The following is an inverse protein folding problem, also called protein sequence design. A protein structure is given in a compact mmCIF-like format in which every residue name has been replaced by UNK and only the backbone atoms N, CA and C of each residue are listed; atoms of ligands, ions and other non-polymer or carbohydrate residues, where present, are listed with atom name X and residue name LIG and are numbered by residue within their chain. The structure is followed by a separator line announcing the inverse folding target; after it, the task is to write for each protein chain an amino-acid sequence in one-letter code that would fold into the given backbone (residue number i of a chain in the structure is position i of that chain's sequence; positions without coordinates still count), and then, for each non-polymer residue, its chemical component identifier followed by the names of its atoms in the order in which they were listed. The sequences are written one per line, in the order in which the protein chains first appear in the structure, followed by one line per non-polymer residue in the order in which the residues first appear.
data_IF_189398170132
#
_entry.id   IF_189398170132
#
_cell.length_a   1.000
_cell.length_b   1.000
_cell.length_c   1.000
_cell.angle_alpha   90.00
_cell.angle_beta   90.00
_cell.angle_gamma   90.00
#
_symmetry.space_group_name_H-M   'P 1'
#
loop_
_entity.id
_entity.type
_entity.pdbx_description
1 polymer ?
#
# COMPACT_ATOMS: atom_id res chain seq x y z
N UNK A 1 -8.05 20.33 -41.12
CA UNK A 1 -6.95 20.88 -40.28
C UNK A 1 -6.75 20.24 -38.83
N UNK A 2 -6.83 19.23 -38.65
CA UNK A 2 -5.91 18.43 -37.72
C UNK A 2 -5.92 18.90 -35.82
N UNK A 3 -6.66 17.98 -35.20
CA UNK A 3 -6.29 17.78 -33.85
C UNK A 3 -7.14 16.39 -33.55
N UNK A 4 -6.98 15.86 -34.28
CA UNK A 4 -6.71 14.09 -34.10
C UNK A 4 -5.63 13.86 -33.53
N UNK A 5 -5.47 12.77 -32.46
CA UNK A 5 -4.25 13.08 -31.59
C UNK A 5 -3.73 13.02 -29.93
N UNK A 6 -4.83 13.48 -29.26
CA UNK A 6 -4.80 13.22 -27.96
C UNK A 6 -4.62 11.41 -27.89
N UNK A 7 -3.46 10.44 -27.13
CA UNK A 7 -3.80 8.90 -27.44
C UNK A 7 -5.21 9.18 -25.97
N UNK A 8 -6.43 8.60 -26.56
CA UNK A 8 -7.88 8.66 -26.12
C UNK A 8 -7.16 6.89 -24.76
N UNK A 9 -7.53 7.65 -23.94
CA UNK A 9 -7.26 5.85 -22.96
C UNK A 9 -7.86 5.45 -23.74
N UNK A 10 -7.38 3.57 -23.94
CA UNK A 10 -8.11 2.89 -24.34
C UNK A 10 -8.84 2.65 -23.53
N UNK A 11 -9.98 2.30 -23.75
CA UNK A 11 -10.46 1.26 -22.78
C UNK A 11 -10.32 0.22 -22.70
N UNK A 12 -9.40 0.01 -21.98
CA UNK A 12 -8.78 -1.47 -21.69
C UNK A 12 -10.20 -2.46 -20.59
N UNK A 13 -10.38 -3.67 -21.19
CA UNK A 13 -10.91 -4.73 -20.35
C UNK A 13 -10.51 -5.06 -19.25
N UNK A 14 -8.97 -4.98 -18.77
CA UNK A 14 -8.40 -5.22 -17.52
C UNK A 14 -7.38 -4.54 -17.41
N UNK A 15 -7.91 -2.89 -17.25
CA UNK A 15 -6.65 -2.33 -16.03
C UNK A 15 -5.56 -2.61 -15.64
N UNK A 16 -6.22 -3.49 -14.57
CA UNK A 16 -5.18 -3.68 -13.52
C UNK A 16 -4.27 -4.77 -14.05
N UNK A 17 -5.04 -5.80 -14.96
CA UNK A 17 -3.84 -6.68 -15.54
C UNK A 17 -2.64 -6.27 -16.53
N UNK A 18 -3.11 -5.31 -17.34
CA UNK A 18 -2.21 -4.12 -18.20
C UNK A 18 -1.35 -3.91 -17.46
N UNK A 19 -1.71 -3.01 -16.21
CA UNK A 19 -0.88 -2.49 -15.13
C UNK A 19 0.21 -3.07 -14.73
N UNK A 20 0.13 -4.73 -14.34
CA UNK A 20 1.02 -5.61 -14.02
C UNK A 20 1.84 -6.04 -14.37
N UNK A 21 1.46 -6.26 -16.25
CA UNK A 21 2.52 -6.17 -17.28
C UNK A 21 3.17 -5.21 -17.46
N UNK A 22 3.04 -3.99 -16.85
CA UNK A 22 4.09 -2.84 -17.13
C UNK A 22 4.95 -3.02 -15.54
N UNK A 23 4.13 -3.50 -14.62
CA UNK A 23 5.03 -3.51 -13.25
C UNK A 23 5.91 -4.76 -13.32
N UNK A 24 6.35 -6.02 -13.90
CA UNK A 24 6.46 -6.89 -13.95
C UNK A 24 8.12 -6.69 -14.02
N UNK A 25 8.50 -6.02 -15.64
CA UNK A 25 9.77 -5.64 -16.01
C UNK A 25 9.99 -4.27 -14.84
N UNK A 26 9.46 -3.45 -14.23
CA UNK A 26 9.84 -2.60 -12.88
C UNK A 26 10.29 -2.76 -11.99
N UNK A 27 9.61 -4.40 -11.82
CA UNK A 27 10.08 -5.15 -9.96
C UNK A 27 11.37 -5.46 -10.74
N UNK A 28 11.93 -5.90 -11.38
CA UNK A 28 13.19 -6.28 -11.63
C UNK A 28 14.06 -5.48 -12.29
N UNK A 29 14.40 -4.36 -12.94
CA UNK A 29 14.54 -3.58 -13.69
C UNK A 29 14.72 -2.10 -12.33
N UNK A 30 14.18 -1.54 -11.37
CA UNK A 30 14.02 -0.79 -10.47
C UNK A 30 13.78 -1.01 -8.90
N UNK A 31 14.53 -2.19 -8.88
CA UNK A 31 14.21 -2.71 -7.60
C UNK A 31 14.25 -1.74 -6.11
N UNK A 32 15.33 -0.68 -6.64
CA UNK A 32 15.97 0.29 -5.85
C UNK A 32 15.40 1.46 -5.52
N UNK A 33 14.39 1.59 -6.22
CA UNK A 33 13.21 2.94 -6.28
C UNK A 33 12.22 2.43 -5.61
N UNK A 34 11.95 3.56 -4.39
CA UNK A 34 10.49 3.27 -3.18
C UNK A 34 9.17 2.85 -3.91
N UNK A 35 9.04 3.90 -4.79
CA UNK A 35 7.74 3.82 -6.00
C UNK A 35 7.42 2.62 -6.60
N UNK A 36 8.34 2.12 -6.91
CA UNK A 36 8.38 1.12 -7.91
C UNK A 36 7.29 -0.52 -6.94
N UNK A 37 7.81 -0.26 -5.64
CA UNK A 37 7.48 -1.20 -4.88
C UNK A 37 5.94 -0.63 -4.34
N UNK A 38 5.89 0.55 -4.17
CA UNK A 38 4.87 1.41 -3.60
C UNK A 38 3.53 1.36 -4.90
N UNK A 39 3.90 1.61 -5.88
CA UNK A 39 2.69 1.29 -7.34
C UNK A 39 2.23 -0.05 -7.46
N UNK A 40 3.18 -0.94 -6.93
CA UNK A 40 2.91 -2.55 -6.77
C UNK A 40 1.97 -3.19 -5.61
N UNK A 41 2.19 -2.06 -4.59
CA UNK A 41 1.30 -2.22 -3.25
C UNK A 41 -0.02 -1.65 -3.80
N UNK A 42 -0.43 -0.82 -4.57
CA UNK A 42 -1.83 0.00 -5.00
C UNK A 42 -2.37 -0.71 -6.30
N UNK A 43 -1.77 -1.81 -6.93
CA UNK A 43 -2.05 -2.68 -8.22
C UNK A 43 -2.84 -3.97 -7.30
N UNK A 44 -1.47 -4.65 -6.11
CA UNK A 44 -2.11 -5.25 -5.65
C UNK A 44 -2.86 -5.45 -4.59
N UNK A 45 -3.39 -4.52 -4.32
CA UNK A 45 -4.43 -3.78 -3.08
C UNK A 45 -5.96 -3.49 -3.74
N UNK A 46 -5.75 -3.23 -5.24
CA UNK A 46 -7.08 -3.53 -5.81
C UNK A 46 -7.40 -4.48 -6.40
N UNK A 47 -6.80 -5.68 -5.80
CA UNK A 47 -6.68 -6.74 -6.99
C UNK A 47 -7.23 -7.91 -5.65
N UNK A 48 -6.90 -7.24 -4.21
CA UNK A 48 -6.60 -8.34 -3.05
C UNK A 48 -5.72 -9.17 -2.68
N UNK A 49 -5.04 -9.24 -3.63
CA UNK A 49 -3.46 -10.05 -3.30
C UNK A 49 -2.72 -9.58 -1.66
N UNK A 50 -3.02 -10.09 -0.95
CA UNK A 50 -2.29 -10.10 -0.07
C UNK A 50 -0.82 -10.22 0.69
N UNK A 51 -0.29 -11.59 0.24
CA UNK A 51 0.38 -11.65 0.36
C UNK A 51 1.53 -10.97 -0.92
N UNK A 52 1.06 -10.57 -2.00
CA UNK A 52 2.08 -9.56 -2.96
C UNK A 52 1.84 -7.96 -2.42
N UNK A 53 0.99 -7.73 -1.75
CA UNK A 53 0.76 -6.98 -0.83
C UNK A 53 2.08 -6.39 0.91
N UNK A 54 2.09 -7.57 0.98
CA UNK A 54 3.13 -7.80 1.80
C UNK A 54 4.54 -7.98 1.44
N UNK A 55 4.93 -8.58 0.54
CA UNK A 55 5.95 -8.57 -0.26
C UNK A 55 6.63 -6.74 -0.80
N UNK A 56 5.32 -6.39 -1.46
CA UNK A 56 5.56 -4.82 -1.83
C UNK A 56 5.81 -3.93 -0.69
N UNK A 57 4.98 -3.92 0.74
CA UNK A 57 5.76 -3.64 1.68
C UNK A 57 6.90 -3.59 2.22
N UNK A 58 7.13 -5.04 2.62
CA UNK A 58 8.39 -5.32 2.92
C UNK A 58 9.57 -4.74 1.88
N UNK A 59 9.82 -4.99 0.44
CA UNK A 59 10.56 -3.95 -0.23
C UNK A 59 10.48 -2.71 0.06
N UNK A 60 9.64 -2.14 -0.11
CA UNK A 60 9.55 -0.52 0.10
C UNK A 60 9.94 -0.01 1.14
N UNK A 61 9.78 -1.24 2.85
CA UNK A 61 10.13 -0.74 4.03
C UNK A 61 12.15 -0.81 4.48
N UNK A 62 12.30 -1.59 3.31
CA UNK A 62 13.97 -1.98 3.33
C UNK A 62 14.63 -1.27 2.65
N UNK A 63 13.80 0.18 1.55
CA UNK A 63 14.45 1.20 1.22
C UNK A 63 14.50 2.39 1.63
N UNK A 64 13.24 2.56 2.37
CA UNK A 64 13.12 3.82 3.06
C UNK A 64 11.67 3.61 4.02
N UNK A 65 11.74 2.90 5.33
CA UNK A 65 11.10 2.68 6.26
C UNK A 65 10.07 3.82 7.09
N UNK A 66 10.92 5.48 6.80
CA UNK A 66 9.77 6.19 7.03
C UNK A 66 9.15 7.43 6.18
N UNK A 67 9.08 6.76 4.74
CA UNK A 67 8.59 7.20 4.10
C UNK A 67 7.17 8.03 3.63
N UNK A 68 6.17 8.49 3.49
CA UNK A 68 5.08 9.17 3.83
C UNK A 68 3.93 8.10 3.62
N UNK A 69 4.38 7.79 2.15
CA UNK A 69 3.44 6.65 1.19
C UNK A 69 3.34 5.39 1.51
N UNK A 70 4.37 4.88 2.30
CA UNK A 70 4.73 3.69 2.71
C UNK A 70 3.63 3.87 3.75
N UNK A 71 4.19 4.51 4.51
CA UNK A 71 3.18 4.64 5.82
C UNK A 71 1.34 4.51 5.77
N UNK A 72 0.80 5.29 4.33
CA UNK A 72 -0.30 5.17 4.31
C UNK A 72 -0.71 3.51 3.48
N UNK A 73 0.28 3.29 3.07
CA UNK A 73 0.11 1.98 2.54
C UNK A 73 0.32 0.70 3.59
N UNK A 74 0.87 0.99 4.66
CA UNK A 74 0.93 -0.10 5.99
C UNK A 74 -0.34 0.32 6.89
N UNK A 75 -0.93 1.27 7.04
CA UNK A 75 -2.05 1.54 7.51
C UNK A 75 -3.29 0.76 6.87
N UNK A 76 -3.52 1.26 5.37
CA UNK A 76 -4.71 0.63 4.32
C UNK A 76 -4.38 -0.87 4.46
N UNK A 77 -2.92 -1.76 4.55
CA UNK A 77 -2.41 -3.14 4.58
C UNK A 77 -3.18 -3.47 6.51
N UNK A 78 -2.84 -2.76 6.87
CA UNK A 78 -3.48 -3.34 8.42
C UNK A 78 -5.13 -3.56 8.45
N UNK A 79 -5.62 -2.54 7.70
CA UNK A 79 -7.40 -2.45 8.02
C UNK A 79 -7.77 -3.35 7.19
N UNK A 80 -7.39 -3.62 5.85
CA UNK A 80 -7.67 -4.91 4.95
C UNK A 80 -7.53 -6.45 5.51
N UNK A 81 -6.23 -6.78 6.71
CA UNK A 81 -6.18 -7.73 6.86
C UNK A 81 -7.08 -8.44 7.79
N UNK A 82 -7.53 -7.21 8.62
CA UNK A 82 -8.31 -6.78 10.07
C UNK A 82 -9.30 -7.13 9.80
N UNK A 83 -10.29 -6.66 8.56
CA UNK A 83 -11.67 -6.76 7.67
C UNK A 83 -12.11 -7.77 6.88
N UNK A 84 -10.84 -8.09 6.34
CA UNK A 84 -11.22 -9.09 5.20
C UNK A 84 -11.45 -10.42 5.89
N UNK A 85 -13.01 -10.94 5.46
CA UNK A 85 -13.37 -12.46 5.88
C UNK A 85 -13.10 -13.58 5.43
N UNK A 86 -12.95 -13.57 4.53
CA UNK A 86 -12.48 -14.74 3.12
C UNK A 86 -11.02 -15.16 3.48
N UNK A 87 -9.93 -14.29 3.78
CA UNK A 87 -8.54 -14.69 3.92
C UNK A 87 -8.49 -16.26 5.08
N UNK A 88 -7.88 -17.12 4.23
CA UNK A 88 -7.54 -18.44 4.77
C UNK A 88 -7.16 -18.12 6.22
N UNK A 89 -7.21 -19.08 7.24
CA UNK A 89 -6.44 -18.68 8.45
C UNK A 89 -4.92 -18.97 8.30
N UNK A 90 -4.26 -19.72 7.69
CA UNK A 90 -2.74 -20.07 7.04
C UNK A 90 -2.61 -18.58 6.88
N UNK A 91 -3.15 -18.14 5.93
CA UNK A 91 -2.61 -16.55 5.20
C UNK A 91 -3.00 -15.76 6.29
N UNK A 92 -3.64 -15.89 7.21
CA UNK A 92 -3.76 -14.55 8.16
C UNK A 92 -2.91 -14.49 9.21
N UNK A 93 -2.74 -15.89 9.45
CA UNK A 93 -1.84 -16.31 10.18
C UNK A 93 0.17 -15.83 10.17
N UNK A 94 -0.13 -16.23 8.64
CA UNK A 94 1.30 -15.77 8.35
C UNK A 94 1.85 -14.12 8.12
N UNK A 95 0.59 -13.42 7.47
CA UNK A 95 0.56 -11.87 7.67
C UNK A 95 0.40 -11.13 8.55
N UNK A 96 -0.25 -11.51 10.08
CA UNK A 96 -0.08 -11.03 11.49
C UNK A 96 1.15 -11.18 11.71
N UNK A 97 1.72 -12.37 11.77
CA UNK A 97 3.33 -12.85 12.20
C UNK A 97 4.27 -11.78 11.56
N UNK A 98 4.13 -11.34 10.27
CA UNK A 98 5.54 -10.65 9.28
C UNK A 98 4.56 -9.36 9.67
N UNK A 99 3.72 -9.09 9.39
CA UNK A 99 3.21 -7.89 10.33
C UNK A 99 3.70 -7.38 11.56
N UNK A 100 3.60 -7.75 12.56
CA UNK A 100 4.22 -7.75 14.06
C UNK A 100 5.72 -7.86 13.94
N UNK A 101 6.60 -8.24 12.98
CA UNK A 101 7.98 -8.44 13.17
C UNK A 101 8.31 -7.10 12.22
N UNK A 102 7.52 -6.39 11.21
CA UNK A 102 8.19 -5.42 10.55
C UNK A 102 7.31 -4.41 11.94
N UNK A 103 6.45 -3.86 12.08
CA UNK A 103 6.04 -2.83 12.55
C UNK A 103 5.62 -2.61 14.45
N UNK A 104 6.02 -3.82 15.17
CA UNK A 104 5.52 -4.25 16.30
C UNK A 104 3.70 -4.65 16.23
N UNK A 105 3.79 -4.91 17.84
CA UNK A 105 2.35 -5.37 17.91
C UNK A 105 1.50 -4.64 18.31
N UNK A 106 0.84 -3.41 17.52
CA UNK A 106 0.13 -2.34 17.32
C UNK A 106 -1.25 -2.27 16.73
N UNK A 107 -1.48 -1.05 17.24
CA UNK A 107 -3.00 -0.94 16.20
C UNK A 107 -3.19 0.28 15.19
N UNK A 108 -3.46 0.12 13.63
CA UNK A 108 -3.16 0.85 12.84
C UNK A 108 -3.31 2.43 13.83
N UNK A 109 -4.39 2.93 14.77
CA UNK A 109 -4.76 4.42 14.92
C UNK A 109 -3.05 4.19 15.84
N UNK A 110 -2.73 3.69 17.13
CA UNK A 110 -1.45 3.61 17.70
C UNK A 110 0.02 4.08 16.77
N UNK A 111 -0.31 3.17 15.90
CA UNK A 111 1.09 3.27 14.94
C UNK A 111 1.21 4.25 13.85
N UNK A 112 -0.21 5.25 13.65
CA UNK A 112 -0.55 6.25 12.66
C UNK A 112 0.02 7.50 14.40
N UNK A 113 -0.32 7.40 15.33
CA UNK A 113 -0.33 8.41 16.58
C UNK A 113 1.70 8.27 16.60
N UNK A 114 1.91 7.42 16.43
CA UNK A 114 3.32 7.25 16.48
C UNK A 114 4.34 7.88 15.26
N UNK A 115 3.99 7.84 14.01
CA UNK A 115 4.36 8.07 13.33
C UNK A 115 3.88 9.39 12.98
N UNK A 116 3.06 10.63 13.25
CA UNK A 116 3.03 11.58 13.30
C UNK A 116 3.94 12.60 14.45
N UNK A 117 3.80 11.66 15.67
CA UNK A 117 4.57 12.43 16.59
C UNK A 117 6.29 12.38 15.93
N UNK A 118 6.82 11.38 15.79
CA UNK A 118 8.28 11.50 15.30
C UNK A 118 8.56 12.25 13.98
N UNK A 119 7.45 12.77 12.90
CA UNK A 119 7.44 13.51 12.00
C UNK A 119 6.74 15.19 12.12
N UNK A 120 6.76 15.29 13.14
CA UNK A 120 5.94 16.78 13.52
C UNK A 120 6.41 17.95 12.13
N UNK A 121 7.54 17.61 12.45
CA UNK A 121 8.60 19.17 11.57
C UNK A 121 8.35 18.82 9.97
N UNK A 122 7.85 17.79 9.42
CA UNK A 122 7.64 16.77 7.94
C UNK A 122 6.31 17.29 7.38
N UNK A 123 5.96 18.49 6.21
CA UNK A 123 4.79 18.51 5.95
C UNK A 123 4.41 17.62 4.84
N UNK A 124 5.08 16.35 4.18
CA UNK A 124 4.73 15.19 3.66
C UNK A 124 4.40 14.34 4.61
N UNK A 125 4.84 13.88 5.81
CA UNK A 125 4.59 13.00 6.72
C UNK A 125 3.67 13.40 7.17
N UNK A 126 2.62 14.64 7.60
CA UNK A 126 2.14 15.21 8.77
C UNK A 126 0.87 14.74 7.55
N UNK A 127 0.58 15.07 6.50
CA UNK A 127 -0.18 14.89 5.34
C UNK A 127 -0.64 13.72 5.23
N UNK A 128 0.52 12.58 5.32
CA UNK A 128 0.21 11.17 5.29
C UNK A 128 -0.80 10.54 6.11
N UNK A 129 0.21 10.99 7.21
CA UNK A 129 -0.77 10.61 9.06
C UNK A 129 -1.82 11.18 9.18
N UNK A 130 -2.41 12.43 8.57
CA UNK A 130 -3.63 12.56 8.16
C UNK A 130 -4.26 12.35 7.29
N UNK A 131 -4.21 11.87 6.70
CA UNK A 131 -4.93 11.00 5.48
C UNK A 131 -5.24 9.53 5.40
N UNK A 132 -4.36 9.11 6.45
CA UNK A 132 -3.98 7.26 7.04
C UNK A 132 -5.64 7.38 8.46
N UNK A 133 -5.73 8.81 8.61
CA UNK A 133 -6.75 9.00 9.89
C UNK A 133 -8.40 8.73 9.26
N UNK A 134 -8.41 9.18 8.35
CA UNK A 134 -9.51 9.34 7.25
C UNK A 134 -9.94 7.92 6.81
N UNK A 135 -8.90 7.12 5.92
CA UNK A 135 -9.09 5.95 5.76
C UNK A 135 -9.00 5.03 6.81
N UNK A 136 -8.73 4.85 7.74
CA UNK A 136 -9.18 4.06 8.93
C UNK A 136 -10.32 3.96 9.29
N UNK A 137 -10.60 4.89 9.26
CA UNK A 137 -12.37 5.51 10.00
C UNK A 137 -13.43 5.16 8.96
N UNK A 138 -12.86 5.42 7.50
CA UNK A 138 -14.01 5.09 6.23
C UNK A 138 -13.75 3.25 6.46
N UNK A 139 -12.61 2.60 6.35
CA UNK A 139 -12.65 1.27 6.43
C UNK A 139 -13.62 0.50 7.49
N UNK A 140 -13.40 1.30 8.26
CA UNK A 140 -14.16 0.49 9.65
C UNK A 140 -15.46 0.65 9.50
N UNK A 141 -16.16 1.30 8.69
CA UNK A 141 -17.75 1.44 8.84
C UNK A 141 -18.35 0.84 7.13
N UNK A 142 -17.42 -0.25 6.88
CA UNK A 142 -17.99 -1.10 6.09
C UNK A 142 -17.50 -2.41 5.77
N UNK A 143 -17.27 -2.88 7.21
CA UNK A 143 -17.48 -4.63 7.51
C UNK A 143 -18.31 -4.74 7.91
#
# INVERSE_FOLDING_TARGET
MLLKNSPSVKQVDSPLEEAIKFLTPLKNLVKNKIETHLYAFEIYFRKEKFLLMLQSVKRAFAIDSNHPWLHQCLVRFFSAVSESKELNESVRTVLKQEMNRLFGETSPANFNNNFLKENIGSIPHRLSGRFSVVEIFLMGRFG
#
